data_IF_306291658289
#
_entry.id   IF_306291658289
#
_cell.length_a   1.000
_cell.length_b   1.000
_cell.length_c   1.000
_cell.angle_alpha   90.00
_cell.angle_beta   90.00
_cell.angle_gamma   90.00
#
_symmetry.space_group_name_H-M   'P 1'
#
loop_
_entity.id
_entity.type
_entity.pdbx_description
1 polymer ?
2 non-polymer ?
3 water ?
#
# COMPACT_ATOMS: atom_id res chain seq x y z
N UNK A 4 19.01 3.30 11.92
CA UNK A 4 17.98 4.37 11.87
C UNK A 4 17.45 4.51 10.46
N UNK A 5 16.14 4.38 10.33
CA UNK A 5 15.49 4.54 9.05
C UNK A 5 14.27 5.44 9.26
N UNK A 6 14.29 6.54 8.52
CA UNK A 6 13.27 7.58 8.61
C UNK A 6 12.32 7.60 7.42
N UNK A 7 11.04 7.34 7.66
CA UNK A 7 10.06 7.34 6.56
C UNK A 7 9.18 8.58 6.56
N UNK A 8 8.92 9.14 5.38
CA UNK A 8 8.03 10.29 5.25
C UNK A 8 6.71 9.79 4.70
N UNK A 9 5.73 9.57 5.58
CA UNK A 9 4.43 9.05 5.19
C UNK A 9 3.35 10.11 5.00
N UNK A 10 3.04 10.40 3.74
CA UNK A 10 2.04 11.39 3.35
C UNK A 10 0.73 10.70 3.00
N UNK A 11 -0.11 10.48 4.01
CA UNK A 11 -1.40 9.83 3.83
C UNK A 11 -2.44 10.43 4.77
N UNK A 12 -3.70 10.00 4.61
CA UNK A 12 -4.79 10.51 5.42
C UNK A 12 -4.76 10.06 6.89
N UNK A 13 -5.40 10.86 7.74
CA UNK A 13 -5.51 10.58 9.16
C UNK A 13 -6.99 10.60 9.53
N UNK A 14 -7.34 9.87 10.59
CA UNK A 14 -8.72 9.83 11.05
C UNK A 14 -8.78 9.71 12.56
N UNK A 15 -9.69 10.44 13.19
CA UNK A 15 -9.82 10.41 14.63
C UNK A 15 -10.05 9.00 15.10
N UNK A 16 -10.97 8.30 14.43
CA UNK A 16 -11.27 6.93 14.78
C UNK A 16 -11.02 6.01 13.61
N UNK A 17 -10.42 4.86 13.89
CA UNK A 17 -10.20 3.91 12.84
C UNK A 17 -8.79 3.90 12.32
N UNK A 18 -8.51 2.91 11.50
CA UNK A 18 -7.19 2.77 10.94
C UNK A 18 -7.32 2.75 9.45
N UNK A 19 -6.87 3.85 8.86
CA UNK A 19 -6.91 4.03 7.43
C UNK A 19 -5.72 4.94 7.09
N UNK A 20 -5.27 4.91 5.85
CA UNK A 20 -4.15 5.75 5.44
C UNK A 20 -2.98 5.74 6.41
N UNK A 21 -2.71 6.87 7.06
CA UNK A 21 -1.61 7.00 8.01
C UNK A 21 -1.85 6.32 9.35
N UNK A 22 -3.10 6.23 9.76
CA UNK A 22 -3.40 5.58 11.02
C UNK A 22 -3.11 4.10 10.84
N UNK A 23 -3.27 3.64 9.59
CA UNK A 23 -3.06 2.26 9.26
C UNK A 23 -1.58 1.91 9.06
N UNK A 24 -0.78 2.91 8.70
CA UNK A 24 0.65 2.70 8.43
C UNK A 24 1.63 3.01 9.57
N UNK A 25 1.33 4.04 10.34
CA UNK A 25 2.20 4.49 11.43
C UNK A 25 2.55 3.50 12.53
N UNK A 26 1.57 3.10 13.34
CA UNK A 26 1.84 2.17 14.43
C UNK A 26 2.65 0.94 13.98
N UNK A 27 2.25 0.30 12.86
CA UNK A 27 3.01 -0.87 12.40
C UNK A 27 4.48 -0.52 12.21
N UNK A 28 4.74 0.46 11.35
CA UNK A 28 6.10 0.88 11.10
C UNK A 28 6.83 1.29 12.38
N UNK A 29 6.11 1.87 13.33
CA UNK A 29 6.73 2.32 14.58
C UNK A 29 7.15 1.15 15.45
N UNK A 30 6.26 0.16 15.57
CA UNK A 30 6.60 -1.01 16.37
C UNK A 30 7.59 -1.86 15.58
N UNK A 31 7.69 -1.62 14.28
CA UNK A 31 8.64 -2.38 13.49
C UNK A 31 10.02 -1.69 13.52
N UNK A 32 10.15 -0.74 14.44
CA UNK A 32 11.41 -0.03 14.60
C UNK A 32 11.68 1.16 13.70
N UNK A 33 10.73 1.50 12.84
CA UNK A 33 10.94 2.64 11.94
C UNK A 33 10.64 4.01 12.55
N UNK A 34 11.27 5.04 11.98
CA UNK A 34 11.08 6.43 12.41
C UNK A 34 10.07 7.02 11.44
N UNK A 35 8.80 7.07 11.84
CA UNK A 35 7.79 7.61 10.94
C UNK A 35 7.46 9.08 11.11
N UNK A 36 7.66 9.83 10.04
CA UNK A 36 7.32 11.25 9.98
C UNK A 36 6.02 11.20 9.20
N UNK A 37 4.96 11.73 9.79
CA UNK A 37 3.68 11.65 9.13
C UNK A 37 3.07 12.96 8.76
N UNK A 38 2.76 13.11 7.49
CA UNK A 38 2.08 14.31 7.02
C UNK A 38 0.65 13.79 6.85
N UNK A 39 -0.31 14.44 7.50
CA UNK A 39 -1.70 13.99 7.36
C UNK A 39 -2.41 14.77 6.25
N UNK A 40 -2.50 14.15 5.07
CA UNK A 40 -3.15 14.77 3.90
C UNK A 40 -4.59 15.22 4.11
N UNK A 41 -5.24 14.66 5.14
CA UNK A 41 -6.60 15.04 5.51
C UNK A 41 -6.82 14.56 6.93
N UNK A 42 -7.88 15.05 7.57
CA UNK A 42 -8.23 14.63 8.92
C UNK A 42 -9.75 14.58 9.04
N UNK A 43 -10.28 13.36 9.09
CA UNK A 43 -11.71 13.12 9.18
C UNK A 43 -12.06 12.29 10.39
N UNK A 44 -13.29 12.44 10.86
CA UNK A 44 -13.74 11.70 12.04
C UNK A 44 -13.56 10.19 11.87
N UNK A 45 -13.68 9.71 10.63
CA UNK A 45 -13.57 8.27 10.31
C UNK A 45 -13.56 8.09 8.78
N UNK A 46 -13.30 6.88 8.28
CA UNK A 46 -13.28 6.67 6.83
C UNK A 46 -14.68 6.80 6.21
N UNK A 47 -14.74 7.08 4.90
CA UNK A 47 -16.04 7.29 4.25
C UNK A 47 -16.90 6.07 4.00
N UNK A 48 -16.54 4.95 4.63
CA UNK A 48 -17.36 3.77 4.48
C UNK A 48 -18.52 3.95 5.44
N UNK A 49 -18.33 4.81 6.45
CA UNK A 49 -19.36 5.08 7.45
C UNK A 49 -20.54 5.81 6.82
N UNK A 50 -21.64 5.90 7.56
CA UNK A 50 -22.84 6.60 7.09
C UNK A 50 -22.53 8.09 6.98
N UNK A 51 -21.86 8.61 8.00
CA UNK A 51 -21.48 10.02 8.08
C UNK A 51 -19.97 10.17 8.24
N UNK A 52 -19.51 11.39 8.03
CA UNK A 52 -18.10 11.75 8.15
C UNK A 52 -17.94 13.26 8.00
N UNK A 53 -17.05 13.83 8.78
CA UNK A 53 -16.78 15.26 8.70
C UNK A 53 -15.29 15.41 8.76
N UNK A 54 -14.76 16.50 8.23
CA UNK A 54 -13.33 16.68 8.28
C UNK A 54 -12.78 17.75 7.36
N UNK A 55 -11.48 17.98 7.47
CA UNK A 55 -10.81 18.97 6.66
C UNK A 55 -9.78 18.26 5.77
N UNK A 56 -9.46 18.83 4.62
CA UNK A 56 -8.45 18.23 3.75
C UNK A 56 -7.29 19.21 3.64
N UNK A 57 -6.08 18.69 3.53
CA UNK A 57 -4.89 19.50 3.40
C UNK A 57 -4.75 19.73 1.90
N UNK A 58 -4.59 20.97 1.46
CA UNK A 58 -4.44 21.22 0.04
C UNK A 58 -3.00 21.11 -0.44
N UNK A 59 -2.82 21.40 -1.73
CA UNK A 59 -1.53 21.36 -2.39
C UNK A 59 -0.49 22.28 -1.75
N UNK A 60 -0.88 23.53 -1.51
CA UNK A 60 0.01 24.54 -0.93
C UNK A 60 0.36 24.27 0.53
N UNK A 61 -0.59 23.76 1.29
CA UNK A 61 -0.34 23.48 2.69
C UNK A 61 0.62 22.31 2.80
N UNK A 62 0.53 21.37 1.87
CA UNK A 62 1.45 20.24 1.90
C UNK A 62 2.85 20.86 1.78
N UNK A 63 3.00 21.81 0.86
CA UNK A 63 4.27 22.48 0.64
C UNK A 63 4.75 23.26 1.86
N UNK A 64 3.82 23.97 2.50
CA UNK A 64 4.13 24.76 3.68
C UNK A 64 4.93 23.86 4.61
N UNK A 65 4.34 22.72 4.98
CA UNK A 65 4.99 21.75 5.85
C UNK A 65 6.34 21.27 5.35
N UNK A 66 6.47 21.11 4.03
CA UNK A 66 7.74 20.67 3.46
C UNK A 66 8.80 21.75 3.63
N UNK A 67 8.43 23.00 3.39
CA UNK A 67 9.38 24.09 3.53
C UNK A 67 9.81 24.19 4.98
N UNK A 68 8.87 23.94 5.90
CA UNK A 68 9.21 23.98 7.32
C UNK A 68 10.29 22.94 7.55
N UNK A 69 10.08 21.74 7.04
CA UNK A 69 11.06 20.69 7.19
C UNK A 69 12.38 21.12 6.51
N UNK A 70 12.29 21.58 5.25
CA UNK A 70 13.49 21.99 4.52
C UNK A 70 14.27 23.12 5.19
N UNK A 71 13.58 24.17 5.63
CA UNK A 71 14.22 25.30 6.28
C UNK A 71 15.05 24.94 7.52
N UNK A 72 14.58 23.98 8.32
CA UNK A 72 15.33 23.55 9.51
C UNK A 72 16.33 22.46 9.11
N UNK A 73 16.53 22.30 7.80
CA UNK A 73 17.45 21.30 7.27
C UNK A 73 17.24 19.89 7.84
N UNK A 74 15.98 19.47 7.95
CA UNK A 74 15.70 18.13 8.45
C UNK A 74 14.86 17.38 7.44
N UNK A 75 15.09 17.69 6.16
CA UNK A 75 14.36 17.00 5.11
C UNK A 75 15.22 15.87 4.53
N UNK A 76 15.78 15.06 5.41
CA UNK A 76 16.59 13.91 5.01
C UNK A 76 15.77 12.65 5.31
N UNK A 77 15.54 11.82 4.29
CA UNK A 77 14.75 10.59 4.49
C UNK A 77 15.24 9.37 3.73
N UNK A 78 14.95 8.21 4.30
CA UNK A 78 15.35 6.94 3.71
C UNK A 78 14.20 6.37 2.86
N UNK A 79 12.98 6.74 3.25
CA UNK A 79 11.77 6.28 2.55
C UNK A 79 10.70 7.36 2.49
N UNK A 80 9.84 7.22 1.49
CA UNK A 80 8.69 8.09 1.29
C UNK A 80 7.56 7.13 0.97
N UNK A 81 6.48 7.23 1.74
CA UNK A 81 5.33 6.36 1.55
C UNK A 81 4.06 7.20 1.28
N UNK A 82 3.45 7.03 0.11
CA UNK A 82 2.24 7.77 -0.25
C UNK A 82 1.08 6.80 -0.57
N UNK A 83 -0.15 7.21 -0.28
CA UNK A 83 -1.28 6.35 -0.54
C UNK A 83 -2.46 7.07 -1.17
N UNK A 84 -3.66 6.77 -0.66
CA UNK A 84 -4.89 7.34 -1.18
C UNK A 84 -4.90 8.85 -1.27
N UNK A 85 -5.04 9.35 -2.50
CA UNK A 85 -5.09 10.79 -2.76
C UNK A 85 -6.16 11.11 -3.79
N UNK A 86 -6.89 12.20 -3.58
CA UNK A 86 -7.94 12.62 -4.50
C UNK A 86 -7.46 13.77 -5.40
N UNK A 87 -6.76 14.73 -4.79
CA UNK A 87 -6.26 15.94 -5.46
C UNK A 87 -5.06 15.69 -6.42
N UNK A 88 -5.21 16.09 -7.70
CA UNK A 88 -4.15 15.90 -8.70
C UNK A 88 -3.00 16.88 -8.47
N UNK A 89 -3.35 18.04 -7.94
CA UNK A 89 -2.39 19.08 -7.63
C UNK A 89 -1.60 18.60 -6.40
N UNK A 90 -2.30 18.02 -5.44
CA UNK A 90 -1.65 17.49 -4.25
C UNK A 90 -0.64 16.42 -4.64
N UNK A 91 -1.02 15.56 -5.59
CA UNK A 91 -0.17 14.47 -6.05
C UNK A 91 1.03 14.99 -6.85
N UNK A 92 0.81 16.02 -7.65
CA UNK A 92 1.90 16.59 -8.41
C UNK A 92 2.90 17.16 -7.41
N UNK A 93 2.39 17.61 -6.28
CA UNK A 93 3.22 18.18 -5.21
C UNK A 93 4.05 17.10 -4.55
N UNK A 94 3.47 15.91 -4.42
CA UNK A 94 4.14 14.76 -3.81
C UNK A 94 5.33 14.34 -4.68
N UNK A 95 5.17 14.43 -5.99
CA UNK A 95 6.22 14.06 -6.91
C UNK A 95 7.42 15.02 -6.80
N UNK A 96 7.15 16.31 -6.64
CA UNK A 96 8.20 17.31 -6.52
C UNK A 96 9.00 17.02 -5.26
N UNK A 97 8.27 16.81 -4.17
CA UNK A 97 8.90 16.52 -2.88
C UNK A 97 9.79 15.29 -3.01
N UNK A 98 9.25 14.22 -3.57
CA UNK A 98 10.01 12.99 -3.73
C UNK A 98 11.26 13.18 -4.61
N UNK A 99 11.17 14.04 -5.63
CA UNK A 99 12.32 14.28 -6.51
C UNK A 99 13.44 15.06 -5.82
N UNK A 100 13.06 16.02 -4.98
CA UNK A 100 14.04 16.81 -4.28
C UNK A 100 14.60 16.02 -3.10
N UNK A 101 13.80 15.12 -2.53
CA UNK A 101 14.28 14.31 -1.43
C UNK A 101 15.27 13.28 -1.97
N UNK A 102 15.11 12.91 -3.23
CA UNK A 102 16.04 11.95 -3.84
C UNK A 102 17.35 12.64 -4.22
N UNK A 103 17.34 13.98 -4.25
CA UNK A 103 18.53 14.76 -4.54
C UNK A 103 19.29 14.83 -3.22
N UNK A 104 18.60 15.27 -2.14
CA UNK A 104 19.18 15.26 -0.79
C UNK A 104 19.39 13.76 -0.90
N UNK A 105 20.62 13.27 -0.83
CA UNK A 105 20.72 11.86 -1.14
C UNK A 105 20.99 10.69 -0.22
N UNK A 106 20.04 9.76 -0.23
CA UNK A 106 19.93 8.49 0.48
C UNK A 106 19.51 7.55 -0.65
N UNK A 107 19.54 6.24 -0.40
CA UNK A 107 19.09 5.31 -1.41
C UNK A 107 17.57 5.41 -1.21
N UNK A 108 17.08 6.65 -1.12
CA UNK A 108 15.67 6.90 -0.88
C UNK A 108 14.75 6.01 -1.70
N UNK A 109 13.93 5.26 -0.98
CA UNK A 109 12.96 4.33 -1.58
C UNK A 109 11.56 4.91 -1.45
N UNK A 110 10.94 5.13 -2.61
CA UNK A 110 9.60 5.67 -2.69
C UNK A 110 8.59 4.53 -2.83
N UNK A 111 7.89 4.23 -1.75
CA UNK A 111 6.86 3.17 -1.77
C UNK A 111 5.51 3.81 -2.06
N UNK A 112 4.99 3.57 -3.26
CA UNK A 112 3.72 4.14 -3.70
C UNK A 112 2.58 3.14 -3.90
N UNK A 113 1.44 3.44 -3.27
CA UNK A 113 0.23 2.63 -3.38
C UNK A 113 -0.66 3.48 -4.28
N UNK A 114 -0.62 3.23 -5.59
CA UNK A 114 -1.42 3.97 -6.59
C UNK A 114 -2.93 3.83 -6.49
N UNK A 115 -3.47 4.28 -5.37
CA UNK A 115 -4.89 4.19 -5.10
C UNK A 115 -5.75 4.95 -6.09
N UNK A 116 -6.62 4.22 -6.78
CA UNK A 116 -7.52 4.81 -7.77
C UNK A 116 -8.89 4.15 -7.77
N UNK A 117 -8.98 2.95 -7.20
CA UNK A 117 -10.24 2.26 -7.12
C UNK A 117 -9.99 0.78 -6.88
N UNK A 118 -11.04 -0.02 -6.94
CA UNK A 118 -10.90 -1.45 -6.78
C UNK A 118 -11.66 -2.22 -7.84
N UNK A 119 -11.39 -3.52 -7.90
CA UNK A 119 -12.00 -4.34 -8.92
C UNK A 119 -13.09 -5.34 -8.52
N UNK A 120 -14.11 -5.37 -9.35
CA UNK A 120 -15.24 -6.28 -9.27
C UNK A 120 -15.22 -6.77 -10.72
N UNK A 121 -15.01 -8.08 -10.87
CA UNK A 121 -14.87 -8.78 -12.14
C UNK A 121 -14.86 -8.24 -13.55
N UNK A 122 -15.68 -7.25 -13.94
CA UNK A 122 -15.54 -6.78 -15.31
C UNK A 122 -15.02 -5.37 -15.39
N UNK A 123 -15.51 -4.56 -14.47
CA UNK A 123 -15.14 -3.15 -14.44
C UNK A 123 -15.09 -2.69 -12.99
N UNK A 124 -14.10 -1.87 -12.71
CA UNK A 124 -13.91 -1.39 -11.35
C UNK A 124 -14.41 0.02 -11.15
N UNK A 125 -14.95 0.26 -9.97
CA UNK A 125 -15.46 1.56 -9.60
C UNK A 125 -14.26 2.45 -9.24
N UNK A 126 -14.08 3.55 -9.96
CA UNK A 126 -13.00 4.46 -9.68
C UNK A 126 -13.31 5.32 -8.46
N UNK A 127 -12.45 5.29 -7.44
CA UNK A 127 -12.63 6.07 -6.21
C UNK A 127 -12.32 7.53 -6.49
N UNK A 128 -11.16 7.73 -7.09
CA UNK A 128 -10.63 9.05 -7.41
C UNK A 128 -11.07 9.52 -8.79
N UNK A 129 -10.90 10.83 -9.07
CA UNK A 129 -11.27 11.42 -10.35
C UNK A 129 -10.36 10.85 -11.44
N UNK A 130 -10.83 10.78 -12.68
CA UNK A 130 -10.00 10.23 -13.74
C UNK A 130 -8.89 11.15 -14.24
N UNK A 131 -8.83 12.37 -13.71
CA UNK A 131 -7.76 13.28 -14.13
C UNK A 131 -6.52 13.00 -13.29
N UNK A 132 -6.62 12.00 -12.42
CA UNK A 132 -5.52 11.58 -11.57
C UNK A 132 -4.72 10.47 -12.25
N UNK A 133 -5.39 9.69 -13.09
CA UNK A 133 -4.75 8.57 -13.79
C UNK A 133 -3.54 9.03 -14.58
N UNK A 134 -3.71 10.06 -15.43
CA UNK A 134 -2.58 10.56 -16.23
C UNK A 134 -1.36 10.83 -15.35
N UNK A 135 -1.57 11.60 -14.28
CA UNK A 135 -0.51 11.97 -13.34
C UNK A 135 0.18 10.78 -12.68
N UNK A 136 -0.60 9.78 -12.25
CA UNK A 136 -0.03 8.58 -11.61
C UNK A 136 0.80 7.81 -12.61
N UNK A 137 0.29 7.77 -13.83
CA UNK A 137 0.91 7.06 -14.92
C UNK A 137 2.10 7.83 -15.49
N UNK A 138 1.90 9.13 -15.70
CA UNK A 138 2.94 9.97 -16.30
C UNK A 138 3.98 10.62 -15.41
N UNK A 139 3.62 11.00 -14.18
CA UNK A 139 4.59 11.63 -13.29
C UNK A 139 4.92 10.83 -12.03
N UNK A 140 3.91 10.18 -11.46
CA UNK A 140 4.09 9.42 -10.22
C UNK A 140 4.86 8.11 -10.28
N UNK A 141 4.35 7.13 -11.01
CA UNK A 141 5.02 5.83 -11.07
C UNK A 141 6.47 5.95 -11.52
N UNK A 142 6.75 6.78 -12.55
CA UNK A 142 8.14 6.92 -13.01
C UNK A 142 9.15 7.11 -11.88
N UNK A 143 8.74 7.76 -10.79
CA UNK A 143 9.66 7.96 -9.68
C UNK A 143 9.39 7.02 -8.52
N UNK A 144 8.49 6.08 -8.73
CA UNK A 144 8.17 5.11 -7.69
C UNK A 144 9.19 3.98 -7.76
N UNK A 145 9.45 3.37 -6.61
CA UNK A 145 10.41 2.27 -6.56
C UNK A 145 9.65 0.98 -6.27
N UNK A 146 8.67 1.08 -5.39
CA UNK A 146 7.84 -0.03 -4.97
C UNK A 146 6.40 0.45 -5.04
N UNK A 147 5.61 -0.17 -5.91
CA UNK A 147 4.21 0.17 -6.06
C UNK A 147 3.33 -1.03 -5.75
N UNK A 148 2.27 -0.83 -4.97
CA UNK A 148 1.35 -1.90 -4.57
C UNK A 148 -0.05 -1.77 -5.14
N UNK A 149 -0.21 -1.82 -6.47
CA UNK A 149 -1.52 -1.69 -7.08
C UNK A 149 -2.45 -2.91 -7.01
N UNK A 150 -3.71 -2.63 -7.36
CA UNK A 150 -4.77 -3.63 -7.46
C UNK A 150 -4.53 -4.16 -8.84
N UNK A 151 -5.40 -5.07 -9.27
CA UNK A 151 -5.31 -5.56 -10.62
C UNK A 151 -5.94 -4.43 -11.42
N UNK A 152 -7.05 -3.89 -10.91
CA UNK A 152 -7.76 -2.81 -11.56
C UNK A 152 -6.83 -1.63 -11.73
N UNK A 153 -5.94 -1.48 -10.74
CA UNK A 153 -4.99 -0.38 -10.79
C UNK A 153 -3.85 -0.69 -11.75
N UNK A 154 -3.30 -1.89 -11.69
CA UNK A 154 -2.22 -2.24 -12.59
C UNK A 154 -2.71 -2.06 -14.02
N UNK A 155 -3.93 -2.52 -14.31
CA UNK A 155 -4.50 -2.41 -15.64
C UNK A 155 -4.54 -0.94 -16.07
N UNK A 156 -5.35 -0.14 -15.38
CA UNK A 156 -5.46 1.29 -15.71
C UNK A 156 -4.09 1.88 -16.02
N UNK A 157 -3.16 1.71 -15.08
CA UNK A 157 -1.81 2.25 -15.21
C UNK A 157 -1.12 1.89 -16.53
N UNK A 158 -1.34 0.68 -17.02
CA UNK A 158 -0.71 0.25 -18.26
C UNK A 158 -1.64 0.37 -19.46
N UNK A 159 -2.93 0.52 -19.21
CA UNK A 159 -3.90 0.63 -20.29
C UNK A 159 -4.13 -0.73 -20.94
N UNK A 160 -3.78 -1.78 -20.22
CA UNK A 160 -3.94 -3.15 -20.71
C UNK A 160 -4.65 -3.97 -19.64
N UNK A 161 -5.75 -4.60 -20.00
CA UNK A 161 -6.53 -5.38 -19.04
C UNK A 161 -5.94 -6.77 -18.77
N UNK A 162 -6.21 -7.28 -17.57
CA UNK A 162 -5.70 -8.58 -17.11
C UNK A 162 -6.70 -9.74 -17.05
N UNK A 163 -6.39 -10.84 -17.73
CA UNK A 163 -7.26 -12.03 -17.75
C UNK A 163 -6.60 -13.36 -17.35
N UNK A 164 -5.38 -13.31 -16.84
CA UNK A 164 -4.69 -14.54 -16.43
C UNK A 164 -3.41 -14.20 -15.68
N UNK A 165 -2.79 -15.21 -15.09
CA UNK A 165 -1.56 -14.97 -14.36
C UNK A 165 -0.51 -14.51 -15.36
N UNK A 166 -0.47 -15.21 -16.50
CA UNK A 166 0.48 -14.92 -17.57
C UNK A 166 0.47 -13.48 -18.01
N UNK A 167 -0.67 -12.96 -18.44
CA UNK A 167 -0.71 -11.58 -18.91
C UNK A 167 -0.70 -10.59 -17.76
N UNK A 168 -0.72 -11.13 -16.54
CA UNK A 168 -0.68 -10.32 -15.32
C UNK A 168 0.78 -10.02 -15.04
N UNK A 169 1.66 -10.92 -15.47
CA UNK A 169 3.08 -10.70 -15.27
C UNK A 169 3.54 -9.79 -16.41
N UNK A 170 2.78 -9.78 -17.51
CA UNK A 170 3.10 -8.91 -18.65
C UNK A 170 2.79 -7.45 -18.28
N UNK A 171 1.77 -7.25 -17.44
CA UNK A 171 1.42 -5.90 -17.01
C UNK A 171 2.48 -5.44 -16.02
N UNK A 172 2.93 -6.35 -15.17
CA UNK A 172 3.95 -6.01 -14.20
C UNK A 172 5.26 -5.67 -14.91
N UNK A 173 5.67 -6.51 -15.87
CA UNK A 173 6.90 -6.22 -16.63
C UNK A 173 6.72 -4.83 -17.23
N UNK A 174 5.52 -4.53 -17.69
CA UNK A 174 5.22 -3.23 -18.28
C UNK A 174 5.39 -2.14 -17.24
N UNK A 175 5.05 -2.46 -16.00
CA UNK A 175 5.17 -1.52 -14.89
C UNK A 175 6.63 -1.23 -14.62
N UNK A 176 7.43 -2.28 -14.45
CA UNK A 176 8.85 -2.15 -14.19
C UNK A 176 9.52 -1.18 -15.16
N UNK A 177 9.08 -1.24 -16.41
CA UNK A 177 9.62 -0.39 -17.46
C UNK A 177 9.36 1.08 -17.17
N UNK A 178 8.22 1.36 -16.52
CA UNK A 178 7.88 2.73 -16.18
C UNK A 178 8.76 3.25 -15.04
N UNK A 179 9.44 2.35 -14.33
CA UNK A 179 10.32 2.77 -13.26
C UNK A 179 10.47 1.91 -12.02
N UNK A 180 9.37 1.48 -11.35
CA UNK A 180 9.41 0.66 -10.13
C UNK A 180 10.04 -0.71 -10.28
N UNK A 181 11.19 -0.91 -9.63
CA UNK A 181 11.86 -2.21 -9.72
C UNK A 181 11.09 -3.31 -8.98
N UNK A 182 10.16 -2.90 -8.12
CA UNK A 182 9.36 -3.87 -7.39
C UNK A 182 7.88 -3.59 -7.62
N UNK A 183 7.12 -4.63 -7.90
CA UNK A 183 5.70 -4.49 -8.11
C UNK A 183 5.02 -5.61 -7.35
N UNK A 184 3.83 -5.34 -6.84
CA UNK A 184 3.06 -6.32 -6.10
C UNK A 184 1.59 -6.06 -6.42
N UNK A 185 0.89 -7.06 -6.94
CA UNK A 185 -0.53 -6.91 -7.20
C UNK A 185 -1.15 -7.46 -5.91
N UNK A 186 -1.55 -6.56 -5.03
CA UNK A 186 -2.10 -6.92 -3.73
C UNK A 186 -3.39 -7.72 -3.76
N UNK A 187 -4.10 -7.69 -4.88
CA UNK A 187 -5.36 -8.41 -5.01
C UNK A 187 -5.83 -8.33 -6.46
N UNK A 188 -6.43 -9.43 -6.93
CA UNK A 188 -6.92 -9.51 -8.31
C UNK A 188 -8.10 -10.45 -8.46
N UNK A 189 -8.75 -10.38 -9.61
CA UNK A 189 -9.90 -11.24 -9.90
C UNK A 189 -9.50 -12.69 -10.16
N UNK A 190 -8.32 -12.87 -10.73
CA UNK A 190 -7.79 -14.18 -11.06
C UNK A 190 -8.09 -15.30 -10.04
N UNK A 191 -8.50 -16.45 -10.55
CA UNK A 191 -8.81 -17.59 -9.71
C UNK A 191 -7.49 -18.19 -9.27
N UNK A 192 -7.28 -18.33 -7.97
CA UNK A 192 -6.01 -18.89 -7.49
C UNK A 192 -6.08 -20.41 -7.45
N UNK A 193 -4.95 -21.08 -7.69
CA UNK A 193 -4.85 -22.54 -7.70
C UNK A 193 -5.27 -23.14 -6.37
N UNK A 194 -5.78 -22.32 -5.48
CA UNK A 194 -6.21 -22.78 -4.17
C UNK A 194 -7.71 -22.81 -3.95
N UNK A 195 -8.47 -22.24 -4.88
CA UNK A 195 -9.92 -22.25 -4.74
C UNK A 195 -10.55 -20.87 -4.64
N UNK A 196 -11.88 -20.83 -4.77
CA UNK A 196 -12.63 -19.59 -4.69
C UNK A 196 -12.48 -18.95 -3.30
N UNK A 197 -12.00 -19.75 -2.36
CA UNK A 197 -11.79 -19.35 -0.97
C UNK A 197 -10.54 -18.50 -0.70
N UNK A 198 -9.61 -18.48 -1.63
CA UNK A 198 -8.38 -17.72 -1.44
C UNK A 198 -8.22 -16.52 -2.35
N UNK A 199 -7.64 -15.45 -1.82
CA UNK A 199 -7.40 -14.26 -2.62
C UNK A 199 -5.98 -14.43 -3.14
N UNK A 200 -5.70 -13.92 -4.33
CA UNK A 200 -4.35 -14.07 -4.89
C UNK A 200 -3.59 -12.77 -5.13
N UNK A 201 -2.38 -12.74 -4.59
CA UNK A 201 -1.50 -11.58 -4.75
C UNK A 201 -0.34 -12.00 -5.64
N UNK A 202 0.19 -11.05 -6.42
CA UNK A 202 1.29 -11.31 -7.34
C UNK A 202 2.35 -10.23 -7.20
N UNK A 203 3.58 -10.52 -7.60
CA UNK A 203 4.64 -9.52 -7.50
C UNK A 203 6.00 -9.97 -7.98
N UNK A 204 6.65 -9.13 -8.79
CA UNK A 204 7.97 -9.45 -9.32
C UNK A 204 8.96 -8.34 -9.07
N UNK A 205 10.22 -8.72 -8.82
CA UNK A 205 11.30 -7.77 -8.57
C UNK A 205 12.40 -7.89 -9.63
N UNK A 206 12.55 -6.84 -10.43
CA UNK A 206 13.57 -6.81 -11.47
C UNK A 206 14.86 -6.22 -10.90
N UNK A 207 15.67 -7.07 -10.27
CA UNK A 207 16.94 -6.67 -9.66
C UNK A 207 18.09 -6.40 -10.66
N UNK A 208 18.84 -5.33 -10.44
CA UNK A 208 19.99 -5.07 -11.30
C UNK A 208 21.19 -5.57 -10.51
N UNK A 209 21.64 -6.78 -10.81
CA UNK A 209 22.78 -7.36 -10.10
C UNK A 209 24.07 -6.80 -10.70
N UNK A 210 25.21 -7.05 -10.04
CA UNK A 210 26.48 -6.54 -10.56
C UNK A 210 26.74 -6.96 -11.99
N UNK A 211 27.36 -6.06 -12.74
CA UNK A 211 27.66 -6.25 -14.16
C UNK A 211 26.37 -6.25 -14.96
N UNK A 212 25.47 -5.37 -14.55
CA UNK A 212 24.18 -5.22 -15.21
C UNK A 212 23.56 -6.43 -15.88
N UNK A 213 23.22 -7.44 -15.09
CA UNK A 213 22.57 -8.61 -15.63
C UNK A 213 21.11 -8.30 -15.34
N UNK A 214 20.22 -9.19 -15.72
CA UNK A 214 18.80 -8.99 -15.44
C UNK A 214 18.44 -10.04 -14.40
N UNK A 215 17.51 -9.71 -13.52
CA UNK A 215 17.07 -10.65 -12.50
C UNK A 215 15.63 -10.27 -12.17
N UNK A 216 14.68 -11.07 -12.64
CA UNK A 216 13.28 -10.76 -12.40
C UNK A 216 12.56 -11.89 -11.66
N UNK A 217 12.77 -11.98 -10.36
CA UNK A 217 12.13 -13.00 -9.53
C UNK A 217 10.64 -12.69 -9.34
N UNK A 218 9.77 -13.59 -9.75
CA UNK A 218 8.35 -13.38 -9.63
C UNK A 218 7.74 -14.33 -8.61
N UNK A 219 6.64 -13.95 -7.97
CA UNK A 219 6.03 -14.81 -6.96
C UNK A 219 4.51 -14.76 -6.91
N UNK A 220 3.95 -15.63 -6.07
CA UNK A 220 2.51 -15.73 -5.90
C UNK A 220 2.15 -15.96 -4.43
N UNK A 221 1.18 -15.21 -3.91
CA UNK A 221 0.75 -15.35 -2.52
C UNK A 221 -0.73 -15.72 -2.48
N UNK A 222 -1.10 -16.60 -1.56
CA UNK A 222 -2.49 -17.03 -1.43
C UNK A 222 -2.98 -16.77 0.00
N UNK A 223 -3.78 -15.73 0.19
CA UNK A 223 -4.32 -15.43 1.51
C UNK A 223 -5.75 -15.94 1.60
N UNK A 224 -6.02 -16.71 2.64
CA UNK A 224 -7.35 -17.25 2.88
C UNK A 224 -8.27 -16.06 3.10
N UNK A 225 -9.26 -15.89 2.22
CA UNK A 225 -10.20 -14.77 2.31
C UNK A 225 -10.89 -14.63 3.68
N UNK A 226 -11.68 -13.58 3.85
CA UNK A 226 -12.39 -13.33 5.11
C UNK A 226 -13.78 -12.73 4.88
N UNK A 227 -14.78 -13.25 5.59
CA UNK A 227 -16.17 -12.80 5.46
C UNK A 227 -16.53 -11.36 5.86
N UNK A 228 -15.75 -10.40 5.40
CA UNK A 228 -16.04 -9.01 5.73
C UNK A 228 -15.41 -8.10 4.71
N UNK A 229 -15.83 -6.85 4.73
CA UNK A 229 -15.28 -5.86 3.82
C UNK A 229 -14.53 -4.90 4.75
N UNK A 230 -13.21 -5.04 4.74
CA UNK A 230 -12.33 -4.21 5.55
C UNK A 230 -11.92 -2.92 4.85
N UNK A 231 -11.51 -1.92 5.62
CA UNK A 231 -11.08 -0.66 5.03
C UNK A 231 -9.66 -0.34 5.50
N UNK A 232 -8.78 -0.05 4.56
CA UNK A 232 -7.41 0.27 4.91
C UNK A 232 -6.41 -0.87 4.85
N UNK A 233 -6.84 -2.04 4.40
CA UNK A 233 -5.94 -3.17 4.34
C UNK A 233 -4.79 -2.83 3.37
N UNK A 234 -5.11 -2.08 2.32
CA UNK A 234 -4.08 -1.71 1.36
C UNK A 234 -2.99 -0.89 2.04
N UNK A 235 -3.40 -0.01 2.95
CA UNK A 235 -2.46 0.84 3.67
C UNK A 235 -1.58 0.09 4.66
N UNK A 236 -2.19 -0.85 5.39
CA UNK A 236 -1.47 -1.67 6.38
C UNK A 236 -0.47 -2.58 5.68
N UNK A 237 -0.81 -2.98 4.45
CA UNK A 237 0.00 -3.85 3.63
C UNK A 237 1.27 -3.14 3.16
N UNK A 238 1.08 -2.06 2.40
CA UNK A 238 2.21 -1.32 1.87
C UNK A 238 3.18 -0.87 2.96
N UNK A 239 2.65 -0.60 4.14
CA UNK A 239 3.48 -0.15 5.25
C UNK A 239 4.40 -1.26 5.71
N UNK A 240 3.86 -2.45 5.92
CA UNK A 240 4.65 -3.59 6.37
C UNK A 240 5.56 -4.08 5.26
N UNK A 241 5.09 -3.99 4.02
CA UNK A 241 5.89 -4.40 2.87
C UNK A 241 7.15 -3.57 2.91
N UNK A 242 6.96 -2.26 3.11
CA UNK A 242 8.06 -1.30 3.19
C UNK A 242 9.05 -1.87 4.20
N UNK A 243 8.51 -2.25 5.35
CA UNK A 243 9.31 -2.79 6.44
C UNK A 243 10.11 -4.03 6.06
N UNK A 244 9.43 -5.04 5.52
CA UNK A 244 10.08 -6.30 5.16
C UNK A 244 11.02 -6.28 3.96
N UNK A 245 10.67 -5.51 2.92
CA UNK A 245 11.54 -5.42 1.76
C UNK A 245 12.86 -4.75 2.21
N UNK A 246 12.80 -3.96 3.28
CA UNK A 246 14.00 -3.32 3.82
C UNK A 246 14.88 -4.44 4.37
N UNK A 247 14.27 -5.36 5.13
CA UNK A 247 14.98 -6.48 5.70
C UNK A 247 15.45 -7.46 4.62
N UNK A 248 14.64 -7.61 3.57
CA UNK A 248 14.97 -8.54 2.49
C UNK A 248 14.93 -7.81 1.15
N UNK A 249 15.93 -6.94 0.90
CA UNK A 249 16.11 -6.13 -0.32
C UNK A 249 16.03 -6.84 -1.67
N UNK A 250 16.42 -8.12 -1.70
CA UNK A 250 16.41 -8.89 -2.94
C UNK A 250 15.65 -10.20 -2.81
N UNK A 251 14.92 -10.33 -1.72
CA UNK A 251 14.14 -11.54 -1.48
C UNK A 251 12.66 -11.19 -1.36
N UNK A 252 12.07 -10.69 -2.45
CA UNK A 252 10.66 -10.34 -2.45
C UNK A 252 9.85 -11.48 -1.87
N UNK A 253 10.30 -12.71 -2.14
CA UNK A 253 9.64 -13.91 -1.66
C UNK A 253 9.38 -13.86 -0.15
N UNK A 254 10.43 -13.65 0.61
CA UNK A 254 10.30 -13.59 2.05
C UNK A 254 9.59 -12.33 2.55
N UNK A 255 9.72 -11.22 1.80
CA UNK A 255 9.10 -9.97 2.19
C UNK A 255 7.59 -10.04 2.09
N UNK A 256 7.09 -10.57 0.98
CA UNK A 256 5.65 -10.70 0.80
C UNK A 256 5.10 -11.74 1.77
N UNK A 257 5.91 -12.74 2.09
CA UNK A 257 5.48 -13.77 3.00
C UNK A 257 5.19 -13.14 4.34
N UNK A 258 6.21 -12.53 4.94
CA UNK A 258 6.02 -11.89 6.23
C UNK A 258 4.89 -10.86 6.19
N UNK A 259 4.83 -10.10 5.09
CA UNK A 259 3.79 -9.08 4.92
C UNK A 259 2.39 -9.68 5.01
N UNK A 260 2.07 -10.54 4.05
CA UNK A 260 0.77 -11.20 3.96
C UNK A 260 0.43 -12.03 5.20
N UNK A 261 1.44 -12.62 5.83
CA UNK A 261 1.19 -13.43 7.02
C UNK A 261 0.66 -12.56 8.16
N UNK A 262 1.29 -11.40 8.36
CA UNK A 262 0.88 -10.47 9.39
C UNK A 262 -0.49 -9.93 9.01
N UNK A 263 -0.73 -9.81 7.71
CA UNK A 263 -1.99 -9.31 7.20
C UNK A 263 -3.13 -10.21 7.68
N UNK A 264 -2.95 -11.50 7.49
CA UNK A 264 -3.95 -12.51 7.88
C UNK A 264 -4.16 -12.57 9.39
N UNK A 265 -3.09 -12.40 10.15
CA UNK A 265 -3.17 -12.44 11.61
C UNK A 265 -4.03 -11.31 12.15
N UNK A 266 -3.87 -10.12 11.59
CA UNK A 266 -4.63 -8.96 12.03
C UNK A 266 -6.09 -9.07 11.57
N UNK A 267 -6.29 -9.48 10.33
CA UNK A 267 -7.64 -9.60 9.81
C UNK A 267 -8.44 -10.67 10.53
N UNK A 268 -7.77 -11.74 10.96
CA UNK A 268 -8.50 -12.77 11.67
C UNK A 268 -8.87 -12.24 13.05
N UNK A 269 -7.90 -11.60 13.71
CA UNK A 269 -8.15 -11.07 15.04
C UNK A 269 -9.25 -10.01 14.98
N UNK A 270 -9.31 -9.30 13.86
CA UNK A 270 -10.30 -8.24 13.66
C UNK A 270 -11.70 -8.84 13.53
N UNK A 271 -11.90 -9.66 12.50
CA UNK A 271 -13.18 -10.31 12.23
C UNK A 271 -13.77 -11.04 13.46
N UNK A 272 -12.90 -11.43 14.40
CA UNK A 272 -13.35 -12.09 15.61
C UNK A 272 -14.00 -11.09 16.54
N UNK A 273 -13.27 -10.03 16.88
CA UNK A 273 -13.82 -9.04 17.79
C UNK A 273 -15.00 -8.31 17.19
N UNK A 274 -15.10 -8.30 15.87
CA UNK A 274 -16.22 -7.64 15.21
C UNK A 274 -17.45 -8.52 15.42
N UNK A 275 -17.20 -9.82 15.42
CA UNK A 275 -18.25 -10.79 15.61
C UNK A 275 -18.61 -10.88 17.08
N UNK A 276 -17.59 -10.97 17.93
CA UNK A 276 -17.81 -11.04 19.37
C UNK A 276 -18.56 -9.79 19.81
N UNK A 277 -18.54 -8.76 18.97
CA UNK A 277 -19.18 -7.49 19.26
C UNK A 277 -20.49 -7.30 18.47
N UNK A 278 -20.94 -8.33 17.76
CA UNK A 278 -22.16 -8.21 16.98
C UNK A 278 -23.02 -9.47 17.03
N UNK A 279 -24.27 -9.30 17.48
CA UNK A 279 -25.20 -10.41 17.58
C UNK A 279 -25.36 -11.22 16.30
N UNK A 280 -25.77 -12.49 16.45
CA UNK A 280 -25.96 -13.36 15.29
C UNK A 280 -27.11 -12.86 14.42
N UNK A 281 -26.90 -12.87 13.10
CA UNK A 281 -27.95 -12.43 12.19
C UNK A 281 -27.86 -10.97 11.83
N UNK A 282 -26.93 -10.25 12.46
CA UNK A 282 -26.75 -8.84 12.16
C UNK A 282 -25.37 -8.60 11.58
N UNK A 283 -25.32 -8.02 10.38
CA UNK A 283 -24.05 -7.74 9.73
C UNK A 283 -23.29 -6.63 10.47
N UNK A 284 -22.02 -6.92 10.84
CA UNK A 284 -21.16 -5.96 11.54
C UNK A 284 -20.98 -4.68 10.75
N UNK A 285 -20.78 -3.58 11.47
CA UNK A 285 -20.64 -2.25 10.89
C UNK A 285 -19.21 -1.78 10.67
N UNK A 286 -19.01 -0.87 9.71
CA UNK A 286 -17.67 -0.34 9.43
C UNK A 286 -16.95 -0.03 10.72
N UNK A 287 -17.73 0.30 11.76
CA UNK A 287 -17.20 0.65 13.06
C UNK A 287 -16.57 -0.56 13.75
N UNK A 288 -17.29 -1.68 13.74
CA UNK A 288 -16.81 -2.90 14.37
C UNK A 288 -15.73 -3.60 13.54
N UNK A 289 -15.65 -3.25 12.26
CA UNK A 289 -14.67 -3.85 11.35
C UNK A 289 -13.31 -3.15 11.35
N UNK A 290 -13.19 -2.05 12.08
CA UNK A 290 -11.93 -1.33 12.16
C UNK A 290 -10.86 -2.32 12.63
N UNK A 291 -9.70 -2.30 11.97
CA UNK A 291 -8.61 -3.23 12.32
C UNK A 291 -8.22 -3.15 13.81
N UNK A 292 -8.05 -4.30 14.45
CA UNK A 292 -7.64 -4.35 15.84
C UNK A 292 -6.12 -4.25 15.78
N UNK A 293 -5.66 -3.04 15.45
CA UNK A 293 -4.25 -2.69 15.29
C UNK A 293 -3.41 -2.83 16.56
N UNK A 294 -3.75 -2.02 17.56
CA UNK A 294 -3.02 -2.05 18.82
C UNK A 294 -2.87 -3.48 19.34
N UNK A 295 -3.91 -4.29 19.15
CA UNK A 295 -3.93 -5.67 19.61
C UNK A 295 -3.02 -6.64 18.83
N UNK A 296 -2.80 -6.37 17.55
CA UNK A 296 -1.98 -7.22 16.70
C UNK A 296 -0.49 -6.85 16.75
N UNK A 297 -0.09 -6.07 17.74
CA UNK A 297 1.30 -5.63 17.84
C UNK A 297 2.32 -6.72 17.56
N UNK A 298 2.43 -7.67 18.49
CA UNK A 298 3.38 -8.77 18.36
C UNK A 298 3.31 -9.41 16.97
N UNK A 299 2.09 -9.71 16.52
CA UNK A 299 1.92 -10.32 15.20
C UNK A 299 2.54 -9.42 14.14
N UNK A 300 2.44 -8.10 14.33
CA UNK A 300 3.03 -7.15 13.39
C UNK A 300 4.53 -7.28 13.51
N UNK A 301 5.01 -7.33 14.75
CA UNK A 301 6.43 -7.46 15.05
C UNK A 301 7.01 -8.76 14.49
N UNK A 302 6.44 -9.90 14.90
CA UNK A 302 6.92 -11.22 14.45
C UNK A 302 5.74 -12.02 13.88
N UNK A 303 5.53 -11.95 12.57
CA UNK A 303 4.44 -12.66 11.88
C UNK A 303 4.69 -14.16 11.75
N UNK A 304 3.79 -14.99 12.26
CA UNK A 304 3.99 -16.41 12.12
C UNK A 304 3.68 -16.75 10.66
N UNK A 305 4.68 -17.25 9.96
CA UNK A 305 4.55 -17.59 8.55
C UNK A 305 3.53 -18.68 8.28
N UNK A 306 2.32 -18.29 7.91
CA UNK A 306 1.28 -19.26 7.64
C UNK A 306 1.07 -19.31 6.14
N UNK A 307 1.88 -18.55 5.41
CA UNK A 307 1.80 -18.50 3.96
C UNK A 307 3.16 -18.82 3.36
N UNK A 308 3.13 -19.46 2.20
CA UNK A 308 4.34 -19.84 1.47
C UNK A 308 4.27 -19.19 0.10
N UNK A 309 5.24 -18.35 -0.21
CA UNK A 309 5.23 -17.69 -1.51
C UNK A 309 5.70 -18.66 -2.60
N UNK A 310 4.85 -18.86 -3.60
CA UNK A 310 5.17 -19.74 -4.71
C UNK A 310 6.07 -18.97 -5.69
N UNK A 311 7.34 -19.36 -5.74
CA UNK A 311 8.30 -18.71 -6.61
C UNK A 311 7.96 -18.93 -8.08
N UNK A 312 7.85 -17.82 -8.81
CA UNK A 312 7.53 -17.83 -10.24
C UNK A 312 6.04 -18.08 -10.44
X LIG B 1 -14.62 2.35 2.06
X LIG B 1 -14.36 3.58 1.88
X LIG B 1 -13.38 4.13 1.38
X LIG B 1 -13.38 4.18 -0.11
X LIG B 1 -12.73 4.69 -0.86
X LIG B 1 -13.16 5.39 2.15
X LIG B 1 -11.95 5.86 2.59
X LIG B 1 -10.81 5.15 2.34
X LIG B 1 -9.59 5.63 2.77
X LIG B 1 -8.41 5.06 2.59
X LIG B 1 -8.45 3.74 1.89
X LIG B 1 -7.77 3.91 0.53
X LIG B 1 -7.87 2.70 2.81
X LIG B 1 -7.49 5.90 3.15
X LIG B 1 -9.44 6.84 3.40
X LIG B 1 -8.09 7.04 3.69
X LIG B 1 -11.84 7.05 3.24
X LIG B 1 -10.65 7.58 3.67
X LIG B 1 -10.71 8.80 4.34
X LIG B 1 -10.02 9.80 4.10
X LIG B 1 -10.37 11.13 2.33
X LIG B 1 -11.24 12.03 1.66
X LIG B 1 -12.38 12.56 2.34
X LIG B 1 -12.65 12.18 3.68
X LIG B 1 -11.80 11.28 4.37
X LIG B 1 -10.68 10.78 3.68
X LIG B 1 -10.66 8.56 5.76
#
# INVERSE_FOLDING_TARGET
MEEECRVLSIQSHVVRGYVGNRAATFPLQVLGFEVDAVNSVQFSNHTGYSHWKGQVLNSDELQELYDGLKLNHVNQYDYVLTGYTRDKSFLAMVVDIVQELKQQNPRLVYVCDPVMGDQRNGEGAMYVPDDLLPVYREKVVPVADIITPNQFEAELLTGRKIHSQEEALEVMDMLHSMGPDTVVITSSNLLSPRGSDYLMALGSQRTRAPDGSVVTQRIRMEMHKVDAVFVGTGDLFAAMLLAWTHKHPNNLKVACEKTVSAMHHVLQRTIKCAKAKSGEGVKPSPAQLELRMVQSKKDIESPEIVVQATVL
RMC OAP CAQ CAR CAK CAI NAS CAT NAU CAV NAW CAZ CAY CBA CAX CAN NAO NAL CAM NAJ CAD CAE CAG CAH CAF CAC CAB CBB
#
